data_IF_322614390052
#
_entry.id   IF_322614390052
#
_cell.length_a   1.000
_cell.length_b   1.000
_cell.length_c   1.000
_cell.angle_alpha   90.00
_cell.angle_beta   90.00
_cell.angle_gamma   90.00
#
_symmetry.space_group_name_H-M   'P 1'
#
loop_
_entity.id
_entity.type
_entity.pdbx_description
1 polymer ?
#
# COMPACT_ATOMS: atom_id res chain seq x y z
N UNK A 1 0.99 -3.69 43.91
CA UNK A 1 1.86 -4.13 43.31
C UNK A 1 1.28 -4.29 41.65
N UNK A 2 0.93 -3.37 40.89
CA UNK A 2 -0.05 -3.96 39.75
C UNK A 2 0.16 -2.08 38.99
N UNK A 3 1.26 -1.24 39.46
CA UNK A 3 1.33 -0.09 38.70
C UNK A 3 2.72 -0.26 37.75
N UNK A 4 3.43 -1.43 37.84
CA UNK A 4 5.08 -0.94 37.27
C UNK A 4 4.56 -1.59 35.61
N UNK A 5 3.42 -2.75 34.99
CA UNK A 5 3.48 -2.83 34.50
C UNK A 5 3.10 -2.29 32.74
N UNK A 6 2.62 -0.94 33.52
CA UNK A 6 1.62 -0.81 32.41
C UNK A 6 2.86 0.85 31.58
N UNK A 7 4.01 0.62 32.08
CA UNK A 7 4.98 1.62 31.31
C UNK A 7 6.26 0.72 30.14
N UNK A 8 5.29 -0.63 29.75
CA UNK A 8 6.31 -1.36 29.30
C UNK A 8 5.47 -1.09 27.55
N UNK A 9 4.27 -0.60 27.43
CA UNK A 9 4.00 -0.29 26.38
C UNK A 9 4.45 0.37 25.55
N UNK A 10 4.82 -0.78 23.96
CA UNK A 10 4.71 0.93 23.08
C UNK A 10 3.86 1.69 22.87
N UNK A 11 4.34 2.83 23.33
CA UNK A 11 3.50 3.84 22.52
C UNK A 11 3.56 4.21 21.01
N UNK A 12 2.58 3.32 20.81
CA UNK A 12 2.56 3.21 19.20
C UNK A 12 1.95 4.68 18.47
N UNK A 13 2.02 5.66 19.28
CA UNK A 13 1.82 6.69 18.74
C UNK A 13 3.05 7.59 17.48
N UNK A 14 4.23 6.93 17.93
CA UNK A 14 5.39 8.03 17.69
C UNK A 14 6.23 7.03 16.21
N UNK A 15 5.55 7.52 15.15
CA UNK A 15 6.06 6.45 14.16
C UNK A 15 6.14 5.26 13.81
N UNK A 16 5.08 4.23 14.35
CA UNK A 16 5.53 2.53 14.35
C UNK A 16 4.85 2.18 12.67
N UNK A 17 5.70 1.80 12.63
CA UNK A 17 5.42 1.34 10.70
C UNK A 17 4.62 -0.40 11.33
N UNK A 18 4.41 -0.88 10.11
CA UNK A 18 3.36 -2.51 10.53
C UNK A 18 4.59 -3.31 10.04
N UNK A 19 6.02 -2.96 9.87
CA UNK A 19 6.96 -3.82 9.28
C UNK A 19 7.86 -3.92 10.57
N UNK A 20 8.32 -3.01 11.51
CA UNK A 20 9.27 -2.77 12.61
C UNK A 20 9.10 -4.01 13.54
N UNK A 21 9.42 -4.88 12.58
CA UNK A 21 9.79 -6.12 13.74
C UNK A 21 10.77 -6.24 14.60
N UNK A 22 11.85 -5.18 14.33
CA UNK A 22 12.39 -4.67 15.29
C UNK A 22 12.76 -4.13 16.78
N UNK A 23 11.64 -3.52 16.66
CA UNK A 23 10.88 -3.17 17.58
C UNK A 23 10.23 -4.00 18.64
N UNK A 24 9.44 -4.69 17.96
CA UNK A 24 8.26 -5.88 18.29
C UNK A 24 9.52 -6.73 19.36
N UNK A 25 10.45 -7.49 18.37
CA UNK A 25 11.42 -8.07 19.26
C UNK A 25 12.12 -7.58 20.54
N UNK A 26 12.37 -6.39 20.27
CA UNK A 26 12.86 -5.46 21.76
C UNK A 26 11.88 -5.46 22.91
N UNK A 27 10.59 -5.41 22.55
CA UNK A 27 9.33 -4.85 23.74
C UNK A 27 8.69 -5.94 24.01
N UNK A 28 8.79 -7.22 23.12
CA UNK A 28 7.66 -7.91 23.51
C UNK A 28 8.69 -9.49 23.75
N UNK A 29 10.51 -9.51 23.87
CA UNK A 29 11.18 -9.92 23.82
C UNK A 29 10.72 -11.52 23.30
N UNK A 30 9.82 -11.15 21.98
CA UNK A 30 9.58 -12.53 21.01
C UNK A 30 10.56 -12.22 19.75
N UNK A 31 11.60 -13.22 19.10
CA UNK A 31 12.17 -13.05 18.46
C UNK A 31 11.41 -12.96 16.62
N UNK A 32 12.27 -11.90 15.96
CA UNK A 32 11.68 -11.77 14.89
C UNK A 32 11.08 -12.99 13.94
N UNK A 33 12.11 -14.27 14.16
CA UNK A 33 11.79 -15.50 13.00
C UNK A 33 10.67 -16.06 13.76
N UNK A 34 10.29 -16.17 14.81
CA UNK A 34 8.62 -16.29 15.66
C UNK A 34 7.69 -15.70 15.03
N UNK A 35 7.68 -14.60 14.11
CA UNK A 35 6.01 -13.52 14.02
C UNK A 35 5.66 -13.54 12.77
N UNK A 36 4.39 -14.38 12.60
CA UNK A 36 3.99 -14.13 11.57
C UNK A 36 2.97 -12.44 11.40
N UNK A 37 3.79 -12.32 10.28
CA UNK A 37 3.23 -10.14 10.40
C UNK A 37 2.26 -10.38 9.51
N UNK A 38 1.30 -10.11 10.22
CA UNK A 38 -0.42 -9.67 9.57
C UNK A 38 -0.74 -8.70 9.13
N UNK A 39 0.82 -7.53 9.22
CA UNK A 39 0.57 -6.09 9.89
C UNK A 39 1.42 -5.57 8.23
N UNK A 40 2.40 -6.19 7.87
CA UNK A 40 2.96 -5.99 6.90
C UNK A 40 2.40 -5.51 5.37
N UNK A 41 1.52 -6.59 5.30
CA UNK A 41 0.63 -6.65 4.05
C UNK A 41 1.60 -6.75 2.90
N UNK A 42 2.37 -8.16 2.62
CA UNK A 42 3.20 -8.44 2.29
C UNK A 42 2.61 -10.06 1.60
N UNK A 43 2.79 -10.48 0.26
CA UNK A 43 2.19 -11.54 0.06
C UNK A 43 2.58 -12.65 0.25
N UNK A 44 1.77 -13.88 1.12
CA UNK A 44 2.15 -15.12 1.73
C UNK A 44 3.40 -15.77 1.03
N UNK A 45 2.78 -15.92 -0.09
CA UNK A 45 3.80 -16.94 -0.79
C UNK A 45 4.95 -17.03 -1.14
N UNK A 46 5.98 -15.30 -0.88
CA UNK A 46 7.00 -14.83 -1.05
C UNK A 46 7.59 -14.93 -2.02
N UNK A 47 8.41 -15.30 -2.62
CA UNK A 47 9.33 -14.76 -4.27
C UNK A 47 8.97 -16.34 -5.22
N UNK A 48 8.89 -16.04 -6.24
CA UNK A 48 8.72 -17.68 -7.40
C UNK A 48 9.95 -18.61 -7.09
N UNK A 49 9.69 -19.73 -6.91
CA UNK A 49 11.69 -20.76 -6.99
C UNK A 49 11.85 -20.16 -8.25
N UNK A 50 11.54 -19.86 -9.29
CA UNK A 50 12.30 -19.10 -10.66
C UNK A 50 12.92 -18.04 -10.02
N UNK A 51 12.70 -16.97 -9.70
CA UNK A 51 12.85 -16.17 -9.02
C UNK A 51 14.08 -16.22 -8.39
N UNK A 52 13.78 -16.89 -7.31
CA UNK A 52 14.88 -17.32 -6.15
C UNK A 52 16.12 -18.20 -6.76
N UNK A 53 16.18 -18.78 -7.65
CA UNK A 53 16.73 -19.42 -8.31
C UNK A 53 18.06 -18.37 -9.59
N UNK A 54 17.10 -17.87 -10.36
CA UNK A 54 17.80 -16.98 -10.61
C UNK A 54 18.38 -15.67 -10.60
N UNK A 55 18.02 -15.28 -9.18
CA UNK A 55 18.97 -14.05 -8.41
C UNK A 55 19.75 -14.73 -8.31
N UNK A 56 20.02 -16.03 -7.54
CA UNK A 56 21.16 -16.70 -7.32
C UNK A 56 22.33 -17.15 -8.04
N UNK A 57 21.52 -17.39 -9.26
CA UNK A 57 22.79 -17.81 -10.30
C UNK A 57 23.35 -16.53 -10.69
N UNK A 58 22.87 -15.15 -10.32
CA UNK A 58 23.03 -13.95 -11.01
C UNK A 58 23.56 -13.22 -10.18
N UNK A 59 24.21 -13.18 -8.63
CA UNK A 59 25.11 -12.52 -7.63
C UNK A 59 26.13 -12.21 -8.39
N UNK A 60 26.95 -12.18 -9.19
CA UNK A 60 28.14 -11.81 -9.59
C UNK A 60 27.71 -10.34 -10.26
N UNK A 61 26.69 -10.08 -10.39
CA UNK A 61 25.81 -8.86 -11.49
C UNK A 61 25.62 -7.67 -10.48
N UNK A 62 26.08 -7.89 -8.97
CA UNK A 62 26.69 -6.98 -8.10
C UNK A 62 28.11 -5.94 -8.02
N UNK A 63 28.63 -6.61 -8.96
CA UNK A 63 29.85 -6.36 -9.41
C UNK A 63 29.94 -5.58 -10.75
N UNK A 64 29.06 -5.38 -11.06
CA UNK A 64 28.79 -3.75 -12.31
C UNK A 64 27.32 -3.21 -12.21
N UNK A 65 27.11 -1.74 -13.09
CA UNK A 65 26.41 -1.09 -12.30
C UNK A 65 25.30 -1.98 -13.77
N UNK A 66 24.11 -1.48 -13.46
CA UNK A 66 22.81 -2.13 -14.43
C UNK A 66 22.97 -1.02 -15.61
N UNK A 67 21.80 -1.00 -16.68
CA UNK A 67 21.87 -0.46 -18.00
C UNK A 67 21.38 0.86 -17.06
N UNK A 68 21.64 1.89 -17.63
CA UNK A 68 21.16 3.36 -16.84
C UNK A 68 19.55 3.56 -17.16
N UNK A 69 19.72 3.51 -18.25
CA UNK A 69 18.10 3.78 -18.66
C UNK A 69 17.10 2.48 -18.38
N UNK A 70 17.65 1.36 -18.14
CA UNK A 70 16.45 0.46 -17.82
C UNK A 70 15.92 -0.45 -18.70
N UNK A 71 16.38 -0.14 -19.71
CA UNK A 71 15.36 -0.32 -21.87
C UNK A 71 15.07 -1.70 -21.12
N UNK A 72 15.33 -2.73 -20.92
CA UNK A 72 14.43 -3.78 -20.56
C UNK A 72 13.56 -4.06 -19.66
N UNK A 73 14.07 -3.45 -18.35
CA UNK A 73 13.19 -3.65 -17.43
C UNK A 73 11.76 -2.44 -17.36
N UNK A 74 11.80 -2.07 -18.15
CA UNK A 74 11.31 -0.44 -18.50
C UNK A 74 10.07 -1.46 -19.74
N UNK A 75 10.84 -1.96 -20.36
CA UNK A 75 9.96 -2.47 -21.55
C UNK A 75 9.23 -3.63 -21.01
N UNK A 76 9.49 -4.50 -20.02
CA UNK A 76 8.64 -5.48 -19.46
C UNK A 76 7.85 -4.80 -18.35
N UNK A 77 7.69 -4.00 -18.17
CA UNK A 77 6.80 -2.90 -16.74
C UNK A 77 5.71 -2.46 -17.97
N UNK A 78 5.92 -1.96 -18.91
CA UNK A 78 5.19 -1.38 -20.20
C UNK A 78 4.32 -2.74 -20.29
N UNK A 79 4.64 -3.41 -20.41
CA UNK A 79 3.65 -4.66 -21.46
C UNK A 79 3.12 -4.73 -20.44
N UNK A 80 3.29 -5.57 -19.02
CA UNK A 80 2.39 -5.71 -17.51
C UNK A 80 1.44 -5.00 -17.55
N UNK A 81 1.92 -3.75 -17.26
CA UNK A 81 0.93 -2.32 -17.42
C UNK A 81 -0.08 -2.25 -18.30
N UNK A 82 0.23 -2.13 -19.41
CA UNK A 82 -0.18 -2.10 -20.46
C UNK A 82 -0.33 -0.46 -21.00
N UNK A 83 0.92 -0.30 -21.10
CA UNK A 83 1.27 1.31 -21.77
C UNK A 83 3.02 1.14 -22.16
N UNK A 84 3.08 2.01 -22.62
CA UNK A 84 4.59 2.25 -23.51
C UNK A 84 5.53 2.50 -22.38
N UNK A 85 6.82 1.70 -23.03
CA UNK A 85 8.31 2.02 -22.33
C UNK A 85 8.33 3.75 -22.08
N UNK A 86 8.28 4.66 -22.74
CA UNK A 86 8.83 5.72 -22.73
C UNK A 86 7.43 6.44 -21.44
N UNK A 87 6.82 5.92 -21.02
CA UNK A 87 5.99 6.40 -19.95
C UNK A 87 5.96 5.75 -18.73
N UNK A 88 7.48 5.22 -18.44
CA UNK A 88 7.60 4.36 -17.28
C UNK A 88 8.41 5.05 -17.16
N UNK A 89 8.91 5.37 -15.22
CA UNK A 89 9.84 5.26 -14.41
C UNK A 89 9.72 4.79 -13.54
N UNK A 90 11.12 4.22 -13.47
CA UNK A 90 11.39 3.35 -12.46
C UNK A 90 12.30 3.66 -11.26
N UNK A 91 11.82 3.37 -10.01
CA UNK A 91 12.70 3.95 -9.24
C UNK A 91 12.85 2.80 -7.73
N UNK A 92 13.67 2.83 -6.92
CA UNK A 92 14.65 2.62 -5.70
C UNK A 92 12.61 2.16 -4.40
N UNK A 93 12.11 1.71 -4.99
CA UNK A 93 10.44 1.14 -4.52
C UNK A 93 9.60 2.62 -5.01
N UNK A 94 8.08 2.33 -4.88
CA UNK A 94 7.24 3.36 -4.54
C UNK A 94 7.29 4.50 -3.71
N UNK A 95 8.21 4.41 -2.83
CA UNK A 95 8.16 5.29 -1.67
C UNK A 95 9.45 6.70 -2.37
N UNK A 96 10.31 6.00 -3.02
CA UNK A 96 11.57 7.01 -3.55
C UNK A 96 10.44 7.65 -4.69
N UNK A 97 9.56 7.54 -5.29
CA UNK A 97 8.92 7.87 -6.57
C UNK A 97 7.64 9.04 -6.42
N UNK A 98 6.93 8.43 -4.68
CA UNK A 98 6.29 9.62 -3.88
C UNK A 98 7.24 10.69 -3.31
N UNK A 99 8.42 10.76 -3.26
CA UNK A 99 8.87 11.38 -2.67
C UNK A 99 9.62 12.34 -3.68
N UNK A 100 9.82 12.18 -5.54
CA UNK A 100 10.50 12.36 -6.31
C UNK A 100 9.70 13.27 -6.86
N UNK A 101 8.23 12.85 -6.96
CA UNK A 101 7.02 13.33 -7.63
C UNK A 101 6.89 14.57 -6.62
N UNK A 102 6.73 14.39 -5.54
CA UNK A 102 6.28 15.81 -4.08
C UNK A 102 7.18 16.72 -4.72
N UNK A 103 8.55 16.51 -4.53
CA UNK A 103 9.37 17.34 -4.72
C UNK A 103 9.64 17.74 -5.91
N UNK A 104 9.06 17.67 -7.18
CA UNK A 104 9.42 18.09 -8.52
C UNK A 104 7.95 18.45 -8.50
N UNK A 105 6.90 18.14 -7.87
CA UNK A 105 5.60 19.49 -7.69
C UNK A 105 5.80 20.23 -6.73
N UNK A 106 6.37 19.86 -5.93
CA UNK A 106 6.42 21.18 -4.86
C UNK A 106 5.29 22.01 -4.60
N UNK A 107 3.83 21.22 -4.17
CA UNK A 107 2.65 21.69 -3.91
C UNK A 107 2.63 22.58 -2.63
N UNK A 108 1.82 23.89 -2.62
CA UNK A 108 1.53 24.51 -1.25
C UNK A 108 0.73 23.91 -0.92
N UNK A 109 -0.58 23.44 -1.15
CA UNK A 109 -1.85 22.53 -0.63
C UNK A 109 -1.99 21.55 -1.32
N UNK A 110 -1.98 20.31 -0.79
CA UNK A 110 -2.51 19.00 -1.05
C UNK A 110 -3.47 18.66 -0.37
N UNK A 111 -5.10 17.47 -1.42
CA UNK A 111 -5.54 16.73 -0.53
C UNK A 111 -5.34 16.03 -0.66
N UNK A 112 -5.54 14.89 0.19
CA UNK A 112 -5.03 13.18 1.17
C UNK A 112 -6.56 12.75 1.40
N UNK A 113 -6.80 11.59 1.14
CA UNK A 113 -8.12 11.05 1.78
C UNK A 113 -7.29 11.02 3.42
N UNK A 114 -8.50 10.87 4.24
CA UNK A 114 -8.57 10.57 5.77
C UNK A 114 -9.33 9.20 6.20
N UNK A 115 -9.06 8.28 6.55
CA UNK A 115 -7.64 7.85 7.33
C UNK A 115 -6.84 7.20 5.17
N UNK A 116 -5.83 7.79 5.63
CA UNK A 116 -5.02 6.58 4.24
C UNK A 116 -3.18 6.72 4.67
N UNK A 117 -2.45 5.80 3.74
CA UNK A 117 -1.03 5.78 4.21
C UNK A 117 -0.05 7.44 4.56
N UNK A 118 0.35 7.52 5.82
CA UNK A 118 0.81 8.71 6.54
C UNK A 118 2.44 9.50 5.63
N UNK A 119 3.06 8.53 4.89
CA UNK A 119 3.72 9.15 4.34
C UNK A 119 3.86 10.49 3.38
N UNK A 120 2.13 10.27 2.58
CA UNK A 120 1.99 11.08 1.94
C UNK A 120 2.17 13.16 2.25
N UNK A 121 1.52 13.03 3.73
CA UNK A 121 1.87 13.76 3.96
C UNK A 121 2.91 14.75 4.61
N UNK A 122 3.83 13.30 5.56
CA UNK A 122 5.07 13.80 5.68
C UNK A 122 5.68 13.87 4.73
N UNK A 123 5.57 13.77 3.19
CA UNK A 123 6.41 14.06 2.26
C UNK A 123 6.22 15.30 1.66
N UNK A 124 4.87 15.66 1.94
CA UNK A 124 4.56 17.25 1.42
C UNK A 124 4.73 18.10 2.83
N UNK A 125 4.89 17.05 3.76
CA UNK A 125 5.45 18.79 4.93
C UNK A 125 6.83 18.66 4.39
N UNK A 126 7.65 17.50 4.40
CA UNK A 126 9.05 17.83 4.16
C UNK A 126 9.00 19.21 2.93
N UNK A 127 8.60 19.12 2.09
CA UNK A 127 8.45 20.38 1.08
C UNK A 127 8.01 21.27 1.51
N UNK A 128 7.50 21.54 2.54
CA UNK A 128 6.98 22.54 2.77
C UNK A 128 5.29 23.11 2.99
N UNK A 129 5.12 21.95 2.35
CA UNK A 129 3.78 22.04 1.77
C UNK A 129 2.25 21.57 3.08
N UNK A 130 1.14 22.27 2.66
CA UNK A 130 0.33 22.03 3.52
C UNK A 130 -0.94 20.50 3.38
N UNK A 131 -0.91 19.56 4.15
CA UNK A 131 -2.04 18.54 3.79
C UNK A 131 -3.25 18.78 4.09
N UNK A 132 -4.33 18.98 3.59
CA UNK A 132 -5.69 19.08 3.80
C UNK A 132 -6.29 17.44 3.45
N UNK A 133 -7.37 17.31 4.83
CA UNK A 133 -8.18 15.98 4.45
C UNK A 133 -9.65 15.91 4.03
N UNK A 134 -9.56 15.12 3.27
CA UNK A 134 -11.21 14.66 2.75
C UNK A 134 -11.36 13.14 3.55
N UNK A 135 -12.23 13.46 4.79
CA UNK A 135 -12.44 12.57 6.03
C UNK A 135 -13.26 11.44 4.66
N UNK A 136 -12.87 10.17 4.82
CA UNK A 136 -13.52 8.79 4.58
C UNK A 136 -14.69 8.76 5.46
N UNK A 137 -15.98 8.49 5.26
CA UNK A 137 -16.86 8.01 6.18
C UNK A 137 -17.29 6.77 6.97
N UNK A 138 -17.03 6.16 8.01
CA UNK A 138 -17.64 5.62 8.47
C UNK A 138 -19.11 4.50 8.15
N UNK A 139 -19.71 5.81 8.53
CA UNK A 139 -21.15 5.19 7.52
C UNK A 139 -21.48 4.59 6.38
N UNK A 140 -20.89 4.84 5.44
CA UNK A 140 -20.89 4.81 3.86
C UNK A 140 -19.27 3.90 3.74
N UNK A 141 -19.31 2.41 4.72
CA UNK A 141 -17.81 1.51 4.77
C UNK A 141 -16.80 2.08 4.33
N UNK A 142 -16.41 3.60 4.87
CA UNK A 142 -15.34 4.46 4.11
C UNK A 142 -14.95 4.17 2.42
N UNK A 143 -16.15 4.41 1.52
CA UNK A 143 -16.22 4.62 0.80
C UNK A 143 -16.18 5.93 0.45
N UNK A 144 -15.81 6.71 -1.19
CA UNK A 144 -15.67 7.67 -1.41
C UNK A 144 -16.86 7.91 -1.93
N UNK A 145 -17.60 9.24 -1.72
CA UNK A 145 -18.71 9.52 -2.73
C UNK A 145 -18.04 10.55 -3.28
N UNK A 146 -18.29 10.44 -4.57
CA UNK A 146 -17.33 11.29 -5.64
C UNK A 146 -17.79 12.53 -5.67
N UNK A 147 -19.35 12.60 -5.98
CA UNK A 147 -19.95 13.71 -5.97
C UNK A 147 -19.97 14.89 -4.85
N UNK A 148 -19.41 14.27 -3.64
CA UNK A 148 -19.29 15.29 -2.41
C UNK A 148 -17.60 15.41 -2.33
N UNK A 149 -16.74 14.44 -1.98
CA UNK A 149 -15.82 14.68 -3.01
C UNK A 149 -15.13 15.83 -3.36
N UNK A 150 -16.04 16.02 -4.92
CA UNK A 150 -15.54 16.78 -6.17
C UNK A 150 -15.98 18.13 -5.39
N UNK A 151 -16.79 18.73 -4.46
CA UNK A 151 -17.08 19.68 -4.22
C UNK A 151 -16.09 20.40 -3.25
N UNK A 152 -15.14 19.66 -2.69
CA UNK A 152 -13.69 20.08 -1.92
C UNK A 152 -12.88 20.69 -3.11
N UNK A 153 -12.90 20.03 -4.28
CA UNK A 153 -11.76 20.74 -5.12
C UNK A 153 -11.73 22.19 -5.16
N UNK A 154 -10.58 22.99 -5.42
CA UNK A 154 -10.88 24.25 -6.04
C UNK A 154 -9.09 24.77 -6.06
N UNK A 155 -9.21 25.68 -6.73
CA UNK A 155 -7.70 26.49 -7.77
C UNK A 155 -6.96 27.00 -6.26
N UNK A 156 -7.54 26.41 -5.05
CA UNK A 156 -6.14 26.45 -3.88
C UNK A 156 -5.42 25.56 -3.55
N UNK A 157 -5.82 24.42 -4.55
CA UNK A 157 -5.25 22.83 -4.40
C UNK A 157 -4.42 22.91 -5.77
N UNK A 158 -3.09 22.44 -5.27
CA UNK A 158 -2.12 22.26 -5.95
C UNK A 158 -1.93 20.42 -6.57
N UNK A 159 -2.11 19.40 -5.32
CA UNK A 159 -1.64 18.69 -5.68
C UNK A 159 -3.01 17.77 -5.11
N UNK A 160 -3.52 16.48 -5.78
CA UNK A 160 -4.60 15.62 -4.99
C UNK A 160 -3.49 14.30 -4.84
N UNK A 161 -3.78 13.59 -3.75
CA UNK A 161 -3.08 12.29 -3.40
C UNK A 161 -3.76 11.15 -3.09
N UNK A 162 -4.02 10.37 -3.98
CA UNK A 162 -5.26 8.87 -3.40
C UNK A 162 -4.93 7.35 -3.81
N UNK A 163 -4.74 6.59 -2.62
CA UNK A 163 -4.54 5.74 -2.21
C UNK A 163 -5.41 4.84 -3.01
N UNK A 164 -5.00 3.64 -4.34
CA UNK A 164 -6.10 3.15 -4.48
C UNK A 164 -5.81 1.79 -5.11
N UNK A 165 -6.24 0.57 -4.22
CA UNK A 165 -6.92 0.25 -3.09
C UNK A 165 -6.64 1.09 -2.28
N UNK A 166 -6.89 2.04 -1.39
CA UNK A 166 -7.12 2.77 0.32
C UNK A 166 -6.15 2.00 1.23
N UNK A 167 -4.96 2.23 2.10
CA UNK A 167 -4.29 1.71 3.05
C UNK A 167 -4.86 2.53 4.18
N UNK A 168 -5.94 2.37 5.30
CA UNK A 168 -6.05 1.23 5.96
C UNK A 168 -7.61 0.95 5.38
N UNK A 169 -8.40 1.55 4.85
CA UNK A 169 -9.47 1.03 4.49
C UNK A 169 -9.64 -0.11 3.61
N UNK A 170 -8.99 -0.82 2.61
CA UNK A 170 -9.17 -1.41 1.59
C UNK A 170 -10.03 -1.35 0.55
N UNK A 171 -11.13 0.07 0.90
CA UNK A 171 -11.89 0.72 -0.49
C UNK A 171 -11.23 0.48 -1.63
N UNK A 172 -11.90 0.74 -2.49
CA UNK A 172 -11.19 1.05 -4.25
C UNK A 172 -12.32 1.91 -5.05
N UNK A 173 -11.39 2.92 -5.68
CA UNK A 173 -12.33 3.84 -6.42
C UNK A 173 -12.14 3.17 -7.98
N UNK A 174 -13.35 3.29 -8.57
CA UNK A 174 -13.44 2.63 -9.59
C UNK A 174 -12.77 3.67 -10.54
N UNK A 175 -12.51 3.19 -12.09
CA UNK A 175 -12.00 3.92 -12.89
C UNK A 175 -12.82 4.68 -13.57
N UNK A 176 -13.97 4.25 -13.76
CA UNK A 176 -14.97 5.18 -14.29
C UNK A 176 -15.44 6.69 -12.91
N UNK A 177 -15.48 6.66 -11.45
CA UNK A 177 -14.97 6.94 -10.99
C UNK A 177 -13.85 8.06 -10.85
N UNK A 178 -13.07 7.40 -10.38
CA UNK A 178 -11.42 8.10 -11.00
C UNK A 178 -11.63 9.11 -12.27
N UNK A 179 -11.97 8.88 -13.45
CA UNK A 179 -12.52 10.05 -14.26
C UNK A 179 -12.79 11.31 -14.39
N UNK A 180 -13.86 10.82 -13.54
CA UNK A 180 -15.02 11.74 -12.94
C UNK A 180 -14.15 12.97 -11.90
N UNK A 181 -13.17 12.73 -11.21
CA UNK A 181 -12.23 13.09 -10.32
C UNK A 181 -11.36 13.65 -10.81
N UNK A 182 -10.90 13.17 -12.20
CA UNK A 182 -9.96 13.62 -13.07
C UNK A 182 -10.28 14.82 -13.95
N UNK A 183 -11.41 14.76 -14.40
CA UNK A 183 -11.95 15.80 -15.19
C UNK A 183 -12.46 16.99 -14.01
N UNK A 184 -12.80 17.34 -12.96
CA UNK A 184 -13.13 17.75 -11.94
C UNK A 184 -11.47 18.76 -11.34
N UNK A 185 -10.70 17.75 -11.19
CA UNK A 185 -9.10 18.30 -11.05
C UNK A 185 -8.70 19.12 -11.98
N UNK A 186 -9.06 18.60 -13.27
CA UNK A 186 -8.61 19.31 -14.78
C UNK A 186 -9.05 21.01 -14.92
N UNK A 187 -10.24 20.99 -14.42
CA UNK A 187 -11.09 22.44 -14.03
C UNK A 187 -10.55 23.48 -13.05
N UNK A 188 -9.59 22.95 -12.31
CA UNK A 188 -9.15 23.71 -10.96
C UNK A 188 -7.15 23.55 -11.36
N UNK A 189 -6.94 23.09 -12.42
CA UNK A 189 -5.41 22.54 -12.34
C UNK A 189 -4.35 21.69 -11.82
N UNK A 190 -5.35 21.06 -10.75
CA UNK A 190 -4.62 20.11 -9.96
C UNK A 190 -4.34 18.78 -10.06
N UNK A 191 -3.14 18.43 -10.20
CA UNK A 191 -2.32 17.20 -10.38
C UNK A 191 -2.91 16.08 -9.67
N UNK A 192 -2.57 15.16 -9.91
CA UNK A 192 -3.22 14.13 -9.26
C UNK A 192 -1.80 12.56 -9.19
N UNK A 193 -1.93 12.38 -8.20
CA UNK A 193 -1.20 11.00 -7.88
C UNK A 193 -1.81 10.09 -7.25
N UNK A 194 -2.08 8.97 -8.00
CA UNK A 194 -2.49 8.11 -7.50
C UNK A 194 -1.75 6.35 -7.06
N UNK A 195 -1.53 6.07 -5.84
CA UNK A 195 -1.14 4.97 -5.53
C UNK A 195 -1.56 3.69 -5.40
N UNK A 196 -1.22 2.78 -6.68
CA UNK A 196 -2.00 1.49 -6.74
C UNK A 196 -0.96 0.54 -6.30
N UNK A 197 -0.27 0.87 -5.12
CA UNK A 197 1.03 -0.78 -4.18
C UNK A 197 -0.02 -1.64 -4.26
N UNK A 198 -1.69 -1.61 -4.05
CA UNK A 198 -2.35 -2.70 -3.96
C UNK A 198 -3.56 -3.22 -4.93
N UNK A 199 -3.87 -2.72 -6.17
CA UNK A 199 -4.24 -2.61 -7.08
C UNK A 199 -4.54 -4.54 -7.56
N UNK A 200 -3.11 -4.92 -7.79
CA UNK A 200 -3.25 -6.49 -8.25
C UNK A 200 -4.15 -7.01 -7.37
N UNK A 201 -4.27 -6.78 -6.37
CA UNK A 201 -5.34 -7.48 -5.34
C UNK A 201 -6.57 -7.26 -5.60
N UNK A 202 -6.96 -6.56 -5.87
CA UNK A 202 -8.55 -6.18 -6.11
C UNK A 202 -9.32 -7.09 -7.09
N UNK A 203 -10.42 -7.61 -6.91
CA UNK A 203 -10.99 -8.76 -7.41
C UNK A 203 -11.36 -8.00 -9.15
N UNK A 204 -11.49 -7.03 -9.10
CA UNK A 204 -11.59 -6.68 -10.99
C UNK A 204 -10.67 -5.60 -11.24
N UNK A 205 -9.49 -5.94 -10.95
CA UNK A 205 -8.20 -5.32 -11.15
C UNK A 205 -8.17 -3.95 -12.44
N UNK A 206 -9.06 -4.36 -13.66
CA UNK A 206 -9.03 -3.88 -14.82
C UNK A 206 -10.14 -2.79 -14.81
N UNK A 207 -10.81 -2.94 -14.01
CA UNK A 207 -11.95 -1.68 -13.19
C UNK A 207 -11.45 -0.73 -12.21
N UNK A 208 -10.65 -1.10 -11.71
CA UNK A 208 -9.85 -0.47 -10.51
C UNK A 208 -8.60 0.10 -10.82
N UNK A 209 -7.77 -0.16 -11.91
CA UNK A 209 -6.31 0.69 -12.49
C UNK A 209 -7.06 2.06 -12.83
N UNK A 210 -6.13 3.25 -12.55
CA UNK A 210 -6.03 3.96 -13.65
C UNK A 210 -4.97 4.50 -14.52
N UNK A 211 -4.13 3.35 -14.92
CA UNK A 211 -3.23 3.79 -16.07
C UNK A 211 -3.98 3.87 -16.81
N UNK A 212 -4.98 3.28 -17.60
CA UNK A 212 -5.13 3.39 -19.26
C UNK A 212 -5.74 4.93 -19.11
N UNK A 213 -6.12 5.47 -18.07
CA UNK A 213 -6.04 7.05 -18.22
C UNK A 213 -4.83 7.85 -18.54
N UNK A 214 -3.87 7.56 -18.24
CA UNK A 214 -2.55 8.06 -18.31
C UNK A 214 -2.39 8.38 -19.98
N UNK A 215 -3.02 7.79 -20.66
CA UNK A 215 -2.92 8.44 -22.11
C UNK A 215 -4.20 9.92 -22.38
N UNK A 216 -4.73 9.85 -21.66
CA UNK A 216 -6.10 11.33 -21.65
C UNK A 216 -5.74 12.23 -20.79
N UNK A 217 -4.61 12.38 -19.51
CA UNK A 217 -4.63 13.16 -18.81
C UNK A 217 -3.06 13.45 -18.33
N UNK A 218 -2.59 14.52 -18.88
CA UNK A 218 -1.57 14.68 -18.16
C UNK A 218 -0.66 15.38 -17.31
N UNK A 219 -2.36 15.46 -16.33
CA UNK A 219 -1.79 15.79 -14.76
C UNK A 219 -2.26 14.38 -14.14
N UNK A 220 -1.97 13.51 -14.03
CA UNK A 220 -2.03 12.00 -14.15
C UNK A 220 -0.85 11.19 -13.81
N UNK A 221 -0.17 10.87 -12.55
CA UNK A 221 0.84 9.93 -12.71
C UNK A 221 0.00 8.62 -11.33
N UNK A 222 0.70 7.85 -12.09
CA UNK A 222 0.06 6.46 -11.35
C UNK A 222 1.21 5.62 -10.43
N UNK A 223 1.39 5.51 -9.24
CA UNK A 223 2.52 4.31 -8.74
C UNK A 223 2.44 3.31 -8.45
N UNK A 224 3.10 2.28 -8.78
CA UNK A 224 3.06 0.81 -8.24
C UNK A 224 4.37 -0.07 -7.47
N UNK A 225 4.56 -0.99 -7.11
CA UNK A 225 5.50 -1.51 -6.29
C UNK A 225 5.51 -2.81 -6.44
N UNK A 226 6.81 -3.55 -6.46
CA UNK A 226 6.78 -5.05 -6.37
C UNK A 226 6.83 -5.55 -4.65
N UNK A 227 6.74 -4.49 -4.01
CA UNK A 227 6.97 -4.85 -2.75
C UNK A 227 5.68 -5.56 -2.05
N UNK A 228 4.21 -5.89 -2.34
CA UNK A 228 3.54 -6.51 -1.98
C UNK A 228 3.00 -7.61 -2.64
N UNK A 229 2.35 -7.22 -3.16
CA UNK A 229 2.21 -8.62 -4.61
C UNK A 229 3.09 -9.63 -5.17
N UNK A 230 4.24 -9.17 -5.37
CA UNK A 230 5.91 -9.73 -5.54
C UNK A 230 6.34 -10.43 -4.56
N UNK A 231 5.58 -9.65 -3.16
CA UNK A 231 6.42 -10.19 -1.90
C UNK A 231 7.75 -10.26 -1.98
N UNK A 232 8.24 -8.90 -2.50
CA UNK A 232 9.77 -8.60 -2.67
C UNK A 232 9.92 -6.76 -2.14
N UNK A 233 9.49 -6.96 -1.01
CA UNK A 233 9.84 -5.51 -0.51
C UNK A 233 11.50 -5.21 -0.51
N UNK A 234 12.39 -6.22 0.09
CA UNK A 234 13.97 -5.95 0.38
C UNK A 234 14.68 -5.71 -0.93
N UNK A 235 13.72 -6.08 -2.05
CA UNK A 235 14.53 -5.56 -3.89
C UNK A 235 14.67 -3.84 -4.15
N UNK A 236 13.92 -3.44 -3.28
CA UNK A 236 13.10 -1.81 -3.44
C UNK A 236 12.82 -1.97 -4.99
N UNK A 237 12.02 -2.24 -5.41
CA UNK A 237 11.48 -1.83 -6.94
C UNK A 237 10.29 -1.33 -6.83
N UNK A 238 10.26 -0.42 -7.27
CA UNK A 238 8.85 0.58 -8.10
C UNK A 238 9.05 1.11 -9.41
N UNK A 239 7.47 1.55 -9.55
CA UNK A 239 7.90 2.43 -11.18
C UNK A 239 6.67 3.17 -10.93
N UNK A 240 6.76 4.40 -11.99
CA UNK A 240 5.58 5.13 -12.45
C UNK A 240 5.10 4.79 -13.58
N UNK A 241 3.79 5.79 -13.62
CA UNK A 241 3.47 5.61 -15.02
C UNK A 241 2.78 6.52 -15.04
N UNK A 242 2.72 7.66 -16.58
CA UNK A 242 2.35 8.82 -16.94
C UNK A 242 2.85 9.33 -18.09
N UNK A 243 1.74 9.84 -18.83
CA UNK A 243 1.70 10.44 -20.41
C UNK A 243 2.19 11.59 -20.37
N UNK A 244 2.58 11.64 -19.40
CA UNK A 244 3.34 14.12 -19.13
C UNK A 244 4.24 13.53 -19.29
N UNK A 245 5.41 13.92 -20.48
CA UNK A 245 6.81 13.53 -20.86
C UNK A 245 7.54 14.49 -20.39
N UNK A 246 6.90 16.26 -20.46
CA UNK A 246 8.19 16.68 -19.46
C UNK A 246 7.35 16.40 -18.04
N UNK A 247 6.83 16.32 -17.02
CA UNK A 247 6.52 15.59 -15.59
C UNK A 247 8.16 14.46 -15.63
N UNK A 248 7.90 13.43 -16.88
CA UNK A 248 9.09 12.36 -16.78
C UNK A 248 10.60 12.78 -16.78
N UNK A 249 10.42 13.56 -17.68
CA UNK A 249 11.93 14.40 -17.87
C UNK A 249 12.18 15.33 -16.67
N UNK A 250 11.66 16.22 -15.87
CA UNK A 250 11.55 16.67 -14.88
C UNK A 250 11.71 15.59 -13.31
N UNK A 251 11.56 14.62 -13.31
CA UNK A 251 11.78 13.47 -12.60
C UNK A 251 12.79 13.00 -12.63
N UNK A 252 13.11 12.47 -14.00
CA UNK A 252 14.44 11.89 -14.22
C UNK A 252 15.79 12.87 -14.17
N UNK A 253 15.64 14.17 -14.06
CA UNK A 253 16.92 15.22 -13.75
C UNK A 253 17.15 14.94 -12.55
N UNK A 254 15.79 14.35 -11.73
CA UNK A 254 16.59 14.89 -9.98
C UNK A 254 16.39 13.55 -9.57
N UNK A 255 16.12 12.28 -10.34
CA UNK A 255 16.35 11.10 -9.83
C UNK A 255 17.79 10.93 -9.94
N UNK A 256 18.69 10.25 -8.65
CA UNK A 256 20.09 9.70 -8.99
C UNK A 256 19.94 8.52 -9.75
N UNK A 257 21.12 8.66 -10.69
CA UNK A 257 21.40 7.49 -11.63
C UNK A 257 21.79 6.24 -10.75
N UNK A 258 21.66 4.91 -11.82
CA UNK A 258 21.29 3.62 -11.21
C UNK A 258 20.72 3.67 -9.62
N UNK A 259 19.89 4.32 -9.64
CA UNK A 259 18.80 4.18 -8.67
C UNK A 259 18.30 2.94 -7.95
N UNK A 260 18.16 1.82 -8.75
CA UNK A 260 17.54 0.77 -9.02
C UNK A 260 19.36 -0.32 -8.80
N UNK A 261 19.33 -1.24 -8.06
CA UNK A 261 20.40 -1.74 -7.78
C UNK A 261 20.10 -3.20 -9.17
N UNK A 262 21.23 -3.76 -9.40
CA UNK A 262 21.50 -4.59 -10.30
C UNK A 262 20.38 -6.33 -10.18
N UNK A 263 20.24 -6.44 -8.64
CA UNK A 263 19.33 -7.42 -8.81
C UNK A 263 17.94 -7.37 -8.80
N UNK A 264 17.24 -6.10 -8.64
CA UNK A 264 16.13 -5.31 -8.63
C UNK A 264 15.96 -5.57 -9.96
N UNK A 265 16.60 -4.87 -11.17
CA UNK A 265 16.73 -4.81 -12.55
C UNK A 265 16.50 -6.38 -13.25
N UNK A 266 17.16 -7.71 -12.58
CA UNK A 266 17.48 -8.70 -13.25
C UNK A 266 15.61 -9.48 -12.29
N UNK A 267 15.47 -8.95 -10.87
CA UNK A 267 13.82 -9.81 -10.75
C UNK A 267 12.77 -8.98 -11.31
N UNK A 268 12.79 -7.69 -11.82
CA UNK A 268 11.78 -6.89 -12.41
C UNK A 268 11.20 -7.63 -13.71
N UNK A 269 12.33 -7.82 -14.48
CA UNK A 269 12.15 -9.04 -15.97
C UNK A 269 11.77 -9.99 -15.66
N UNK A 270 11.37 -10.78 -14.65
CA UNK A 270 10.94 -11.98 -14.29
C UNK A 270 9.55 -12.21 -13.55
N UNK A 271 9.91 -11.20 -12.55
CA UNK A 271 8.15 -11.10 -11.96
C UNK A 271 7.07 -10.64 -12.83
N UNK A 272 7.38 -9.73 -13.76
CA UNK A 272 6.21 -8.84 -14.37
C UNK A 272 5.57 -9.69 -15.41
N UNK A 273 6.60 -10.79 -16.24
CA UNK A 273 5.71 -12.31 -16.97
C UNK A 273 5.57 -13.47 -16.58
N UNK A 274 5.82 -13.16 -14.71
CA UNK A 274 5.20 -14.64 -14.35
C UNK A 274 3.83 -14.54 -14.18
N UNK A 275 2.93 -15.15 -15.24
CA UNK A 275 1.50 -15.25 -15.43
C UNK A 275 1.14 -16.37 -14.28
N UNK A 276 2.01 -17.42 -13.85
CA UNK A 276 1.79 -18.48 -13.01
C UNK A 276 1.95 -17.78 -11.59
N UNK A 277 2.31 -17.09 -11.38
CA UNK A 277 2.84 -16.42 -9.76
C UNK A 277 1.69 -15.56 -9.78
N UNK A 278 1.45 -14.48 -10.59
CA UNK A 278 0.21 -13.94 -10.65
C UNK A 278 -0.86 -14.05 -10.62
N UNK A 279 -1.28 -15.70 -10.95
CA UNK A 279 -2.79 -16.39 -11.38
C UNK A 279 -2.58 -16.98 -9.31
N UNK A 280 -1.95 -17.51 -9.41
CA UNK A 280 -2.03 -18.18 -7.93
C UNK A 280 -2.00 -17.09 -7.01
N UNK A 281 -1.45 -16.02 -6.73
CA UNK A 281 -1.78 -15.10 -6.22
C UNK A 281 -2.81 -14.51 -5.76
N UNK A 282 -3.40 -13.83 -6.65
CA UNK A 282 -4.92 -13.69 -7.04
C UNK A 282 -6.12 -14.55 -6.48
N UNK A 283 -5.76 -15.63 -7.12
CA UNK A 283 -6.36 -17.27 -6.70
C UNK A 283 -6.70 -17.24 -5.02
N UNK A 284 -5.58 -17.38 -4.48
CA UNK A 284 -5.55 -17.36 -3.25
C UNK A 284 -5.73 -15.65 -2.73
N UNK A 285 -5.23 -15.78 -2.48
CA UNK A 285 -5.73 -14.17 -1.81
C UNK A 285 -7.18 -13.60 -1.92
N UNK A 286 -7.81 -13.60 -2.92
CA UNK A 286 -9.27 -13.46 -3.31
C UNK A 286 -9.94 -14.52 -2.55
N UNK A 287 -9.58 -15.69 -3.23
CA UNK A 287 -10.41 -16.30 -2.15
C UNK A 287 -10.37 -16.56 -0.41
N UNK A 288 -9.38 -16.32 0.14
CA UNK A 288 -8.81 -16.48 1.80
C UNK A 288 -9.73 -15.20 2.23
N UNK A 289 -8.98 -13.73 1.36
CA UNK A 289 -10.26 -12.37 1.72
C UNK A 289 -11.43 -12.68 1.59
N UNK A 290 -12.17 -13.63 0.86
CA UNK A 290 -13.67 -13.15 0.89
C UNK A 290 -14.36 -14.32 1.90
N UNK A 291 -13.45 -15.42 2.17
CA UNK A 291 -14.28 -16.66 3.28
C UNK A 291 -13.57 -15.23 4.46
N UNK A 292 -12.00 -15.14 4.81
CA UNK A 292 -11.99 -14.39 6.51
C UNK A 292 -13.23 -12.80 6.31
N UNK A 293 -13.23 -12.46 5.15
CA UNK A 293 -14.59 -11.46 5.49
C UNK A 293 -16.06 -12.10 6.01
N UNK A 294 -16.19 -12.96 5.14
CA UNK A 294 -17.82 -13.43 5.71
C UNK A 294 -17.59 -14.27 7.14
N UNK A 295 -16.84 -14.79 6.90
CA UNK A 295 -16.61 -15.69 8.46
C UNK A 295 -16.98 -14.27 9.80
N UNK A 296 -16.10 -13.17 9.77
CA UNK A 296 -16.06 -12.31 10.56
C UNK A 296 -17.12 -11.10 10.55
N UNK A 297 -17.99 -11.06 9.00
CA UNK A 297 -18.86 -10.52 8.96
C UNK A 297 -20.07 -11.20 10.18
N UNK A 298 -19.93 -12.44 10.62
CA UNK A 298 -20.99 -13.27 11.34
C UNK A 298 -21.13 -13.06 12.33
N UNK A 299 -19.76 -11.99 13.13
CA UNK A 299 -19.56 -11.89 14.40
C UNK A 299 -20.18 -10.95 15.08
N UNK A 300 -21.48 -10.64 15.67
CA UNK A 300 -22.16 -9.48 16.31
C UNK A 300 -20.93 -7.85 17.21
N UNK A 301 -19.54 -9.03 17.75
CA UNK A 301 -18.58 -8.49 18.40
C UNK A 301 -17.70 -7.44 17.41
N UNK A 302 -17.90 -7.61 16.32
CA UNK A 302 -17.11 -7.01 15.09
C UNK A 302 -17.83 -6.42 13.99
N UNK A 303 -17.12 -5.46 13.37
CA UNK A 303 -17.59 -4.92 11.97
C UNK A 303 -16.26 -4.97 11.05
N UNK A 304 -16.43 -5.41 9.73
CA UNK A 304 -15.36 -5.14 8.75
C UNK A 304 -15.87 -4.61 7.50
N UNK A 305 -15.14 -4.38 7.21
CA UNK A 305 -15.48 -3.37 5.92
C UNK A 305 -14.99 -4.24 4.62
N UNK A 306 -16.13 -4.57 3.35
CA UNK A 306 -15.96 -4.77 2.23
C UNK A 306 -14.23 -4.61 1.26
N UNK A 307 -12.95 -5.28 1.26
CA UNK A 307 -11.85 -5.14 1.03
C UNK A 307 -11.86 -5.01 -0.07
N UNK A 308 -11.20 -4.50 -1.16
CA UNK A 308 -10.40 -4.93 -2.11
C UNK A 308 -8.87 -5.08 -2.62
N UNK A 309 -8.09 -4.83 -1.55
CA UNK A 309 -7.12 -5.23 -1.72
C UNK A 309 -6.59 -6.37 -0.69
N UNK A 310 -5.15 -6.77 -0.31
CA UNK A 310 -4.78 -8.39 0.39
C UNK A 310 -4.98 -7.92 2.00
N UNK A 311 -5.65 -7.19 2.29
CA UNK A 311 -5.68 -6.75 3.98
C UNK A 311 -7.62 -6.29 4.25
N UNK A 312 -7.87 -6.57 5.25
CA UNK A 312 -9.09 -6.13 6.10
C UNK A 312 -9.01 -5.13 7.29
N UNK A 313 -9.87 -4.13 7.04
CA UNK A 313 -10.08 -3.02 8.10
C UNK A 313 -11.15 -4.17 8.94
N UNK A 314 -10.93 -4.18 10.34
CA UNK A 314 -12.00 -4.41 11.25
C UNK A 314 -12.18 -3.55 12.29
N UNK A 315 -13.54 -3.00 12.70
CA UNK A 315 -13.74 -2.08 13.88
C UNK A 315 -14.21 -3.33 15.31
N UNK A 316 -13.79 -3.36 16.52
CA UNK A 316 -14.06 -3.65 17.43
C UNK A 316 -15.25 -3.50 18.34
N UNK A 317 -16.35 -4.31 18.31
CA UNK A 317 -17.55 -3.69 19.37
C UNK A 317 -17.85 -4.36 20.31
N UNK A 318 -16.93 -5.22 20.80
CA UNK A 318 -17.21 -5.65 22.05
C UNK A 318 -16.64 -4.68 23.34
N UNK A 319 -17.46 -4.54 24.08
CA UNK A 319 -17.01 -3.57 25.31
C UNK A 319 -15.82 -3.23 26.08
N UNK A 320 -14.75 -2.66 26.14
CA UNK A 320 -14.18 -2.92 27.07
C UNK A 320 -12.65 -3.49 26.23
N UNK A 321 -13.02 -3.93 25.22
CA UNK A 321 -11.84 -4.22 24.28
C UNK A 321 -11.15 -3.20 23.11
N UNK A 322 -9.64 -2.74 23.33
CA UNK A 322 -9.43 -1.83 22.32
C UNK A 322 -8.52 -2.37 21.73
N UNK A 323 -8.15 -1.90 20.10
CA UNK A 323 -7.06 -1.96 18.89
C UNK A 323 -5.52 -2.53 19.72
N UNK A 324 -4.94 -2.02 20.73
CA UNK A 324 -4.22 -2.42 21.55
C UNK A 324 -3.96 -3.42 22.51
N UNK A 325 -5.22 -3.79 22.68
CA UNK A 325 -6.06 -4.94 24.02
C UNK A 325 -5.65 -6.05 22.78
N UNK A 326 -6.17 -5.91 21.46
CA UNK A 326 -6.45 -7.22 20.68
C UNK A 326 -4.73 -7.37 19.81
N UNK A 327 -4.36 -6.32 19.64
CA UNK A 327 -2.86 -6.53 19.46
C UNK A 327 -1.95 -7.34 20.33
N UNK A 328 -2.22 -6.69 21.85
CA UNK A 328 -0.92 -7.21 22.55
C UNK A 328 -1.72 -8.92 22.85
N UNK A 329 -2.72 -9.37 22.90
CA UNK A 329 -3.29 -10.79 22.88
C UNK A 329 -2.66 -11.60 21.22
N UNK A 330 -2.72 -11.23 20.81
CA UNK A 330 -1.99 -11.39 19.30
C UNK A 330 -0.73 -11.45 19.07
N UNK A 331 0.03 -10.62 19.46
CA UNK A 331 1.10 -10.71 19.32
C UNK A 331 2.16 -11.38 20.43
N UNK A 332 1.28 -11.59 21.32
CA UNK A 332 1.75 -12.59 22.57
C UNK A 332 2.09 -14.15 22.17
N UNK A 333 1.20 -14.38 20.88
CA UNK A 333 0.84 -15.82 20.66
C UNK A 333 1.53 -15.95 18.86
N UNK A 334 2.59 -14.71 18.50
CA UNK A 334 3.89 -14.94 17.36
C UNK A 334 3.19 -14.07 16.37
N UNK A 335 1.82 -13.25 16.75
CA UNK A 335 0.86 -13.14 15.03
C UNK A 335 0.82 -11.43 15.22
N UNK A 336 1.07 -10.45 14.18
CA UNK A 336 1.05 -9.07 14.31
C UNK A 336 0.63 -8.78 13.37
N UNK A 337 -0.60 -8.03 14.05
CA UNK A 337 -1.79 -7.49 13.24
C UNK A 337 -1.18 -6.13 13.29
N UNK A 338 -2.10 -5.35 13.07
CA UNK A 338 -1.83 -3.61 12.71
C UNK A 338 -2.53 -2.69 13.57
N UNK A 339 -2.57 -2.27 15.20
CA UNK A 339 -3.38 -1.59 15.67
C UNK A 339 -3.74 0.40 14.57
N UNK A 340 -4.84 0.27 14.04
CA UNK A 340 -4.99 1.27 13.31
C UNK A 340 -5.35 2.91 13.71
N UNK A 341 -5.08 2.54 15.37
CA UNK A 341 -5.51 3.91 16.41
C UNK A 341 -4.22 5.39 15.90
N UNK A 342 -3.41 4.76 15.38
CA UNK A 342 -2.40 6.14 14.90
C UNK A 342 -3.13 6.91 13.81
N UNK A 343 -3.92 6.38 12.60
CA UNK A 343 -4.29 6.56 11.49
C UNK A 343 -5.38 7.91 11.63
N UNK A 344 -4.81 9.35 11.28
CA UNK A 344 -6.81 10.18 11.44
C UNK A 344 -7.88 9.36 10.94
N UNK A 345 -8.44 10.08 11.64
CA UNK A 345 -9.87 9.97 11.36
C UNK A 345 -10.76 8.43 12.26
N UNK A 346 -9.18 7.11 12.75
CA UNK A 346 -9.64 5.93 13.14
C UNK A 346 -9.25 6.35 14.37
N UNK A 347 -9.82 5.61 15.69
CA UNK A 347 -9.88 5.56 16.95
C UNK A 347 -9.57 4.38 17.23
N UNK A 348 -10.04 3.82 19.03
CA UNK A 348 -8.69 2.91 19.32
C UNK A 348 -9.70 1.86 19.14
N UNK A 349 -10.48 1.06 18.46
CA UNK A 349 -11.27 0.10 18.10
C UNK A 349 -10.86 -0.14 16.44
N UNK A 350 -9.98 0.37 16.08
CA UNK A 350 -9.90 0.04 14.53
C UNK A 350 -8.58 -0.97 14.47
N UNK A 351 -8.75 -2.32 13.63
CA UNK A 351 -7.28 -2.88 13.82
C UNK A 351 -7.23 -2.97 12.08
N UNK A 352 -6.15 -3.40 11.16
CA UNK A 352 -6.36 -4.34 10.14
C UNK A 352 -5.06 -5.03 9.70
N UNK A 353 -5.08 -6.69 9.17
CA UNK A 353 -5.04 -7.55 9.27
C UNK A 353 -4.84 -7.66 7.63
N UNK A 354 -3.62 -8.13 7.01
CA UNK A 354 -3.29 -8.89 5.67
C UNK A 354 -4.17 -10.39 5.44
N UNK A 355 -4.41 -10.85 5.12
CA UNK A 355 -4.56 -12.36 3.94
C UNK A 355 -3.11 -12.95 4.01
N UNK A 356 -3.27 -13.99 4.75
CA UNK A 356 -2.21 -14.76 4.45
C UNK A 356 -2.66 -15.92 4.25
N UNK A 357 -1.68 -17.00 4.23
CA UNK A 357 -2.07 -18.93 4.14
C UNK A 357 -2.47 -19.34 5.07
N UNK A 358 -4.11 -20.19 4.48
CA UNK A 358 -5.35 -20.69 5.07
C UNK A 358 -5.10 -21.16 6.68
N UNK A 359 -3.85 -21.52 6.80
CA UNK A 359 -3.07 -22.26 7.95
C UNK A 359 -3.26 -21.05 9.15
N UNK A 360 -2.22 -19.84 8.84
CA UNK A 360 -1.66 -18.96 9.29
C UNK A 360 -3.22 -17.55 9.33
N UNK A 361 -4.09 -17.75 8.42
CA UNK A 361 -5.54 -17.15 8.65
C UNK A 361 -6.12 -17.65 9.77
N UNK A 362 -6.41 -19.28 10.19
CA UNK A 362 -6.64 -19.99 11.13
C UNK A 362 -6.69 -19.58 12.24
N UNK A 363 -5.17 -19.74 12.27
CA UNK A 363 -4.75 -19.44 13.95
C UNK A 363 -5.20 -18.05 14.14
N UNK A 364 -5.18 -16.75 13.26
CA UNK A 364 -5.31 -15.50 13.13
C UNK A 364 -6.77 -15.38 14.43
N UNK A 365 -7.65 -16.10 12.99
CA UNK A 365 -9.30 -16.49 13.80
C UNK A 365 -9.07 -16.91 15.24
N UNK A 366 -8.74 -18.12 15.09
CA UNK A 366 -8.91 -18.23 16.74
C UNK A 366 -8.17 -17.80 18.05
N UNK A 367 -7.38 -16.86 17.50
CA UNK A 367 -6.95 -15.84 18.61
C UNK A 367 -7.93 -14.77 18.51
N UNK A 368 -8.78 -13.85 17.59
CA UNK A 368 -10.12 -13.40 17.88
C UNK A 368 -11.01 -13.98 18.46
N UNK A 369 -11.16 -15.59 18.15
CA UNK A 369 -12.13 -16.00 19.16
C UNK A 369 -12.44 -15.80 20.21
N UNK A 370 -11.14 -16.05 20.85
CA UNK A 370 -10.47 -16.05 22.53
C UNK A 370 -10.97 -14.46 22.86
N UNK A 371 -10.63 -13.44 22.49
CA UNK A 371 -10.59 -12.39 22.72
C UNK A 371 -11.97 -11.81 22.38
N UNK A 372 -12.67 -11.69 21.23
CA UNK A 372 -13.82 -10.96 20.91
C UNK A 372 -15.17 -11.77 20.98
N UNK A 373 -14.78 -13.23 21.18
CA UNK A 373 -16.29 -13.58 21.86
C UNK A 373 -16.50 -14.18 22.92
#
# INVERSE_FOLDING_TARGET
>A
MLQGKRDIMIKHKDHFHGSDLEAIEKYYHIKKEDIVSFSANVNPLGISYQLRSTLADNLDAITTYPDREYTALRTCIATYAGTQPENVIVGNGSTELISLFIQTKHPKKALVLGPTYSEYEREIALGGGTTLYYPLKEENGFHMDVEDFCKHLSDQLELLVLCNPNNPTSTAITCSQMRRILDACLQYGIFVMVDETYVEFAPEEKEVTSIPLTNYYTNLIILRGTSKFFAAPGLRLGYAVTGNQDLIKSINTRKNPWTINSLAEIAGRLMFPDEEYIRHTRELICGERDRLFQELSGWDSVTVYEPSANFILMKIRKPGVTSQDLFDHCIRKGLMIRDCSTFPFLDDHFVRFCVMLPEQNEKLLEVFREVLL
#
